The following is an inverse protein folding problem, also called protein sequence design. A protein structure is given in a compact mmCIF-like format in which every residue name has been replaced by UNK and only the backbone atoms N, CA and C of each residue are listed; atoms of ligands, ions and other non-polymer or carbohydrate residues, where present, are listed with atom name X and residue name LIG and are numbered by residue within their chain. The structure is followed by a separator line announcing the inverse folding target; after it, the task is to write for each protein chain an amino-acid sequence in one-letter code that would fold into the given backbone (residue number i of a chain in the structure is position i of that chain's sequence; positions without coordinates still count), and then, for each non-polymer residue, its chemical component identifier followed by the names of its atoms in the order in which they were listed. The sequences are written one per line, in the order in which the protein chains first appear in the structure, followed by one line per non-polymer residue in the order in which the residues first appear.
data_IF_058077097181
#
_entry.id   IF_058077097181
#
_cell.length_a   1.000
_cell.length_b   1.000
_cell.length_c   1.000
_cell.angle_alpha   90.00
_cell.angle_beta   90.00
_cell.angle_gamma   90.00
#
_symmetry.space_group_name_H-M   'P 1'
#
loop_
_entity.id
_entity.type
_entity.pdbx_description
1 polymer ?
#
# COMPACT_ATOMS: atom_id res chain seq x y z
N UNK A 1 14.54 18.73 24.26
CA UNK A 1 14.44 17.81 23.19
C UNK A 1 13.67 17.35 22.36
N UNK A 2 12.57 18.48 21.85
CA UNK A 2 11.74 18.30 20.54
C UNK A 2 12.68 19.37 19.30
N UNK A 3 12.92 20.50 19.80
CA UNK A 3 14.09 21.18 19.20
C UNK A 3 15.32 20.23 18.33
N UNK A 4 15.61 19.32 19.20
CA UNK A 4 17.40 18.92 18.45
C UNK A 4 16.42 17.74 17.84
N UNK A 5 15.49 17.20 17.72
CA UNK A 5 14.66 16.47 16.98
C UNK A 5 14.50 16.68 15.58
N UNK A 6 13.84 18.34 15.56
CA UNK A 6 13.36 18.66 14.32
C UNK A 6 14.98 19.36 14.02
N UNK A 7 16.01 18.89 14.15
CA UNK A 7 17.51 20.23 13.63
C UNK A 7 17.90 18.12 12.82
N UNK A 8 17.78 17.20 14.01
CA UNK A 8 18.31 16.17 12.90
C UNK A 8 16.78 15.96 11.90
N UNK A 9 15.63 15.77 11.66
CA UNK A 9 14.97 15.68 11.11
C UNK A 9 15.16 16.27 9.81
N UNK A 10 15.98 17.70 9.82
CA UNK A 10 16.26 18.67 9.11
C UNK A 10 17.72 17.95 8.03
N UNK A 11 17.97 17.69 9.09
CA UNK A 11 19.50 17.11 8.34
C UNK A 11 19.47 16.06 7.48
N UNK A 12 18.83 14.50 8.18
CA UNK A 12 18.05 13.75 7.44
C UNK A 12 17.34 13.95 6.02
N UNK A 13 16.42 14.71 5.85
CA UNK A 13 15.66 15.08 4.92
C UNK A 13 16.44 15.99 3.78
N UNK A 14 17.45 16.78 3.78
CA UNK A 14 18.78 17.54 3.15
C UNK A 14 19.59 16.48 2.55
N UNK A 15 19.55 15.59 3.47
CA UNK A 15 20.57 14.34 3.10
C UNK A 15 19.86 13.22 1.99
N UNK A 16 18.77 12.94 2.43
CA UNK A 16 17.87 12.52 1.50
C UNK A 16 17.74 13.14 -0.30
N UNK A 17 17.21 13.88 0.18
CA UNK A 17 17.36 15.21 -1.48
C UNK A 17 18.44 15.05 -1.86
N UNK A 18 19.62 15.31 -1.17
CA UNK A 18 21.40 15.12 -1.54
C UNK A 18 21.27 13.71 -2.21
N UNK A 19 21.21 12.72 -1.40
CA UNK A 19 21.72 11.54 -2.23
C UNK A 19 20.05 10.81 -3.43
N UNK A 20 19.19 11.52 -3.09
CA UNK A 20 18.05 11.03 -4.53
C UNK A 20 18.50 12.14 -5.39
N UNK A 21 19.19 13.42 -5.68
CA UNK A 21 19.65 14.18 -6.45
C UNK A 21 20.77 13.15 -6.95
N UNK A 22 21.80 12.74 -6.54
CA UNK A 22 22.96 12.11 -6.85
C UNK A 22 22.63 10.62 -7.72
N UNK A 23 21.39 10.05 -7.34
CA UNK A 23 21.23 8.90 -7.70
C UNK A 23 20.35 9.09 -8.85
N UNK A 24 19.31 10.43 -9.54
CA UNK A 24 18.97 11.04 -10.50
C UNK A 24 20.13 11.07 -11.39
N UNK A 25 21.35 11.90 -11.39
CA UNK A 25 21.63 12.33 -12.08
C UNK A 25 22.84 11.38 -12.13
N UNK A 26 23.40 9.47 -11.76
CA UNK A 26 23.65 8.89 -12.17
C UNK A 26 22.86 7.84 -13.01
N UNK A 27 21.78 8.06 -13.29
CA UNK A 27 20.64 7.77 -14.12
C UNK A 27 20.53 8.13 -15.24
N UNK A 28 20.90 9.52 -15.64
CA UNK A 28 21.03 10.49 -16.41
C UNK A 28 19.48 10.94 -16.79
N UNK A 29 18.86 10.94 -15.28
CA UNK A 29 17.51 11.47 -15.41
C UNK A 29 17.27 12.98 -15.60
N UNK A 30 18.03 13.07 -14.60
CA UNK A 30 18.52 14.86 -14.56
C UNK A 30 18.46 15.20 -16.17
N UNK A 31 19.84 14.53 -16.80
CA UNK A 31 20.38 15.04 -18.36
C UNK A 31 19.01 15.54 -18.84
N UNK A 32 18.13 13.71 -18.98
CA UNK A 32 17.02 13.59 -19.66
C UNK A 32 15.68 14.87 -19.40
N UNK A 33 15.31 14.85 -18.01
CA UNK A 33 14.24 16.03 -17.98
C UNK A 33 14.54 17.47 -17.82
N UNK A 34 16.08 17.62 -18.07
CA UNK A 34 16.37 19.16 -18.26
C UNK A 34 16.30 19.24 -19.97
N UNK A 35 17.38 18.36 -20.45
CA UNK A 35 16.65 18.52 -21.99
C UNK A 35 16.07 18.95 -22.94
N UNK A 36 16.37 20.32 -23.32
CA UNK A 36 15.10 21.24 -24.13
C UNK A 36 14.65 19.99 -25.44
N UNK A 37 14.89 19.15 -25.74
CA UNK A 37 14.83 18.47 -27.21
C UNK A 37 14.01 17.24 -26.39
N UNK A 38 13.93 16.87 -25.36
CA UNK A 38 13.19 15.77 -25.08
C UNK A 38 11.80 16.25 -23.89
N UNK A 39 11.68 17.77 -23.89
CA UNK A 39 10.41 18.36 -23.28
C UNK A 39 8.76 17.79 -24.14
N UNK A 40 9.36 17.72 -25.17
CA UNK A 40 7.71 17.15 -26.13
C UNK A 40 7.51 15.85 -25.66
N UNK A 41 8.44 15.05 -25.23
CA UNK A 41 8.39 13.93 -25.27
C UNK A 41 7.92 13.42 -23.38
N UNK A 42 8.65 13.82 -22.58
CA UNK A 42 8.34 14.27 -20.82
C UNK A 42 6.98 14.78 -20.72
N UNK A 43 6.33 15.80 -21.73
CA UNK A 43 4.88 15.98 -21.84
C UNK A 43 4.15 15.38 -22.38
N UNK A 44 4.28 14.24 -23.55
CA UNK A 44 3.67 12.75 -23.72
C UNK A 44 3.36 12.07 -22.67
N UNK A 45 4.60 11.59 -22.18
CA UNK A 45 4.29 10.35 -21.25
C UNK A 45 3.65 11.03 -19.84
N UNK A 46 3.57 12.28 -20.07
CA UNK A 46 3.03 12.49 -18.75
C UNK A 46 1.72 13.07 -18.93
N UNK A 47 1.53 13.26 -19.88
CA UNK A 47 0.24 13.03 -20.23
C UNK A 47 -0.45 12.22 -20.49
N UNK A 48 0.14 11.03 -20.91
CA UNK A 48 -0.04 10.11 -21.00
C UNK A 48 -0.72 9.08 -19.68
N UNK A 49 1.06 9.01 -18.67
CA UNK A 49 0.38 9.09 -17.04
C UNK A 49 -0.71 9.14 -16.57
N UNK A 50 -1.28 10.63 -17.03
CA UNK A 50 -2.64 11.53 -16.40
C UNK A 50 -3.85 10.98 -17.14
N UNK A 51 -3.37 11.00 -18.01
CA UNK A 51 -4.41 10.18 -19.25
C UNK A 51 -5.21 8.88 -19.17
N UNK A 52 -3.94 7.91 -18.24
CA UNK A 52 -4.16 6.60 -18.41
C UNK A 52 -5.06 6.38 -16.78
N UNK A 53 -4.22 7.06 -15.79
CA UNK A 53 -4.65 7.08 -15.05
C UNK A 53 -6.05 7.71 -14.26
N UNK A 54 -6.39 8.83 -15.09
CA UNK A 54 -8.00 9.17 -15.22
C UNK A 54 -9.23 8.42 -15.48
N UNK A 55 -8.19 7.60 -16.65
CA UNK A 55 -9.17 6.41 -16.91
C UNK A 55 -9.56 5.56 -16.01
N UNK A 56 -8.71 5.19 -15.86
CA UNK A 56 -8.34 3.89 -14.53
C UNK A 56 -9.56 4.29 -13.47
N UNK A 57 -8.98 5.39 -12.62
CA UNK A 57 -9.53 5.80 -11.57
C UNK A 57 -11.23 6.27 -11.86
N UNK A 58 -11.66 6.41 -13.21
CA UNK A 58 -12.96 6.76 -13.29
C UNK A 58 -13.89 5.29 -13.99
N UNK A 59 -13.45 4.60 -14.45
CA UNK A 59 -13.87 3.39 -14.35
C UNK A 59 -14.06 2.29 -13.36
N UNK A 60 -12.76 2.51 -12.51
CA UNK A 60 -12.91 1.50 -11.22
C UNK A 60 -14.06 2.35 -10.15
N UNK A 61 -13.87 3.50 -10.05
CA UNK A 61 -14.83 4.57 -9.44
C UNK A 61 -15.95 4.68 -9.57
N UNK A 62 -16.40 4.11 -11.01
CA UNK A 62 -17.99 4.05 -11.10
C UNK A 62 -18.54 2.53 -11.30
N UNK A 63 -17.60 1.49 -11.11
CA UNK A 63 -17.77 0.70 -10.93
C UNK A 63 -17.99 0.35 -9.75
N UNK A 64 -17.32 0.32 -8.91
CA UNK A 64 -16.99 0.65 -6.88
C UNK A 64 -18.54 1.27 -6.26
N UNK A 65 -18.83 2.39 -7.02
CA UNK A 65 -19.84 3.22 -6.88
C UNK A 65 -21.23 2.34 -7.31
N UNK A 66 -21.21 1.88 -8.61
CA UNK A 66 -22.31 1.15 -8.79
C UNK A 66 -22.58 0.06 -7.90
N UNK A 67 -21.37 -1.05 -7.40
CA UNK A 67 -21.40 -2.35 -6.73
C UNK A 67 -21.60 -1.49 -5.55
N UNK A 68 -21.15 -0.50 -4.56
CA UNK A 68 -21.27 -0.40 -3.23
C UNK A 68 -22.86 0.21 -2.94
N UNK A 69 -22.95 1.11 -4.26
CA UNK A 69 -24.66 1.62 -3.77
C UNK A 69 -25.79 0.29 -4.38
N UNK A 70 -25.23 -0.52 -4.97
CA UNK A 70 -26.13 -1.70 -5.03
C UNK A 70 -26.10 -2.33 -3.79
N UNK A 71 -25.18 -3.01 -2.91
CA UNK A 71 -25.25 -3.92 -2.08
C UNK A 71 -25.83 -3.10 -0.95
N UNK A 72 -26.12 -2.01 -0.91
CA UNK A 72 -26.97 -0.95 0.42
C UNK A 72 -28.28 -1.41 -0.17
N UNK A 73 -28.71 -1.87 -1.03
CA UNK A 73 -30.36 -2.42 -1.08
C UNK A 73 -30.33 -4.17 -0.30
N UNK A 74 -31.36 -3.53 0.67
CA UNK A 74 -32.14 -4.35 1.62
C UNK A 74 -32.09 -6.24 0.55
N UNK A 75 -32.49 -6.46 -0.52
CA UNK A 75 -32.18 -7.66 -1.92
C UNK A 75 -30.52 -8.23 -1.72
N UNK A 76 -29.68 -7.37 -2.08
CA UNK A 76 -28.48 -7.57 -2.29
C UNK A 76 -27.43 -7.36 -1.21
N UNK A 77 -28.14 -6.97 -0.01
CA UNK A 77 -27.26 -6.66 1.52
C UNK A 77 -26.59 -7.96 1.67
N UNK A 78 -27.84 -8.73 1.58
CA UNK A 78 -27.16 -10.48 2.14
C UNK A 78 -25.42 -11.22 1.23
N UNK A 79 -25.55 -10.27 0.17
CA UNK A 79 -24.07 -10.75 -0.83
C UNK A 79 -22.94 -9.66 -0.23
N UNK A 80 -23.48 -8.94 0.26
CA UNK A 80 -21.80 -7.77 0.75
C UNK A 80 -20.58 -8.68 1.37
N UNK A 81 -21.09 -9.83 1.83
CA UNK A 81 -19.66 -10.59 2.74
C UNK A 81 -19.17 -11.01 1.14
N UNK A 82 -19.95 -11.93 0.81
CA UNK A 82 -19.03 -12.35 -0.51
C UNK A 82 -18.39 -10.94 -1.79
N UNK A 83 -18.91 -10.35 -1.68
CA UNK A 83 -18.48 -9.47 -3.05
C UNK A 83 -17.15 -8.43 -1.91
N UNK A 84 -17.09 -8.33 -0.82
CA UNK A 84 -16.00 -7.96 -0.32
C UNK A 84 -14.74 -8.87 -0.07
N UNK A 85 -15.03 -10.23 0.43
CA UNK A 85 -14.47 -11.01 0.26
C UNK A 85 -13.66 -10.99 -1.09
N UNK A 86 -14.15 -11.11 -2.47
CA UNK A 86 -13.58 -11.00 -3.74
C UNK A 86 -12.94 -9.80 -3.90
N UNK A 87 -13.49 -8.89 -3.57
CA UNK A 87 -12.84 -7.23 -3.22
C UNK A 87 -11.62 -7.39 -2.98
N UNK A 88 -11.75 -7.82 -1.67
CA UNK A 88 -10.47 -7.63 -0.71
C UNK A 88 -9.27 -8.97 -1.47
N UNK A 89 -9.72 -9.88 -1.83
CA UNK A 89 -9.02 -10.84 -2.85
C UNK A 89 -8.34 -10.28 -3.93
N UNK A 90 -8.69 -9.16 -4.81
CA UNK A 90 -8.74 -8.38 -5.47
C UNK A 90 -7.51 -7.66 -5.28
N UNK A 91 -7.54 -6.71 -3.85
CA UNK A 91 -6.51 -5.90 -3.75
C UNK A 91 -5.14 -6.59 -3.17
N UNK A 92 -5.43 -7.58 -2.39
CA UNK A 92 -4.19 -8.66 -1.97
C UNK A 92 -3.38 -8.74 -3.54
N UNK A 93 -3.49 -8.18 -4.46
CA UNK A 93 -2.23 -8.44 -5.53
C UNK A 93 -1.74 -6.85 -5.22
N UNK A 94 -1.12 -6.51 -4.51
CA UNK A 94 -0.63 -5.09 -4.79
C UNK A 94 0.61 -4.90 -5.84
N UNK A 95 0.40 -3.67 -6.52
CA UNK A 95 1.71 -3.70 -7.13
C UNK A 95 2.65 -3.41 -6.47
N UNK A 96 3.08 -3.08 -5.75
CA UNK A 96 4.44 -3.24 -5.02
C UNK A 96 4.79 -4.82 -5.03
N UNK A 97 4.34 -5.15 -4.28
CA UNK A 97 4.45 -7.05 -3.96
C UNK A 97 4.69 -7.98 -5.43
N UNK A 98 3.98 -7.45 -6.66
CA UNK A 98 4.14 -8.39 -7.78
C UNK A 98 5.41 -7.36 -8.65
N UNK A 99 5.79 -6.20 -8.45
CA UNK A 99 6.91 -5.86 -8.59
C UNK A 99 7.88 -6.00 -8.21
N UNK A 100 8.18 -6.01 -6.64
CA UNK A 100 9.22 -6.64 -5.90
C UNK A 100 9.20 -8.29 -6.27
N UNK A 101 8.94 -9.23 -6.17
CA UNK A 101 8.11 -10.45 -6.67
C UNK A 101 9.46 -10.38 -7.95
N UNK A 102 8.64 -9.74 -8.99
CA UNK A 102 9.08 -10.00 -10.85
C UNK A 102 10.40 -9.34 -10.16
N UNK A 103 10.94 -8.63 -9.50
CA UNK A 103 12.43 -8.01 -9.64
C UNK A 103 13.32 -8.97 -8.43
N UNK A 104 12.52 -9.53 -8.28
CA UNK A 104 13.58 -10.80 -7.10
C UNK A 104 13.43 -11.96 -8.16
N UNK A 105 12.81 -12.83 -9.16
CA UNK A 105 13.06 -13.18 -10.07
C UNK A 105 14.01 -12.92 -11.39
N UNK A 106 13.86 -11.08 -11.59
CA UNK A 106 15.17 -10.76 -12.21
C UNK A 106 16.33 -10.21 -11.65
N UNK A 107 16.50 -11.35 -10.37
CA UNK A 107 18.32 -11.31 -9.43
C UNK A 107 18.07 -9.98 -8.86
N UNK A 108 17.14 -9.06 -8.76
CA UNK A 108 17.54 -7.76 -7.46
C UNK A 108 17.25 -8.50 -6.03
N UNK A 109 17.31 -9.23 -5.80
CA UNK A 109 17.51 -9.57 -4.34
C UNK A 109 15.52 -9.86 -3.85
N UNK A 110 15.89 -10.60 -3.03
CA UNK A 110 14.71 -11.43 -2.23
C UNK A 110 14.20 -10.68 -0.92
N UNK A 111 15.15 -9.28 -0.76
CA UNK A 111 15.19 -8.97 0.40
C UNK A 111 14.26 -7.88 0.07
N UNK A 112 13.64 -6.81 -0.74
CA UNK A 112 12.85 -6.00 -1.21
C UNK A 112 11.46 -7.15 -1.49
N UNK A 113 11.87 -7.91 -2.24
CA UNK A 113 10.42 -8.83 -2.62
C UNK A 113 9.39 -9.03 -1.51
N UNK A 114 10.16 -9.52 -0.24
CA UNK A 114 9.49 -9.82 0.93
C UNK A 114 9.31 -8.53 1.42
N UNK A 115 10.13 -7.34 1.78
CA UNK A 115 9.63 -6.04 2.38
C UNK A 115 8.71 -5.63 1.70
N UNK A 116 8.26 -5.72 0.57
CA UNK A 116 6.82 -5.04 -0.20
C UNK A 116 5.72 -5.93 -0.01
N UNK A 117 5.81 -7.34 0.23
CA UNK A 117 4.56 -8.40 0.38
C UNK A 117 4.47 -7.54 1.98
N UNK A 118 5.17 -7.74 2.92
CA UNK A 118 4.84 -7.51 4.06
C UNK A 118 4.22 -5.88 4.63
N UNK A 119 4.48 -4.76 3.46
CA UNK A 119 3.84 -3.49 4.00
C UNK A 119 2.50 -3.89 3.16
N UNK A 120 2.23 -4.81 1.76
CA UNK A 120 0.91 -4.65 0.99
C UNK A 120 0.14 -5.50 1.92
N UNK A 121 0.27 -6.74 3.02
CA UNK A 121 -0.47 -7.60 3.80
C UNK A 121 -0.92 -6.79 4.78
N UNK A 122 0.35 -5.70 5.53
CA UNK A 122 -0.51 -4.89 6.72
C UNK A 122 -1.38 -3.86 6.12
N UNK A 123 -0.92 -2.92 4.87
CA UNK A 123 -2.57 -2.40 4.51
C UNK A 123 -3.45 -3.06 3.89
N UNK A 124 -3.78 -4.25 3.35
CA UNK A 124 -4.70 -4.88 3.71
C UNK A 124 -5.78 -5.24 4.42
N UNK A 125 -4.87 -5.51 5.60
CA UNK A 125 -5.98 -5.64 6.78
C UNK A 125 -6.04 -4.68 7.32
N UNK A 126 -5.83 -3.43 7.51
CA UNK A 126 -6.29 -2.21 7.63
C UNK A 126 -7.47 -1.85 6.88
N UNK A 127 -7.49 -2.06 5.74
CA UNK A 127 -8.12 -1.47 4.45
C UNK A 127 -9.51 -2.53 4.81
N UNK A 128 -9.49 -3.80 5.12
CA UNK A 128 -10.80 -4.88 5.40
C UNK A 128 -11.28 -4.13 5.86
N UNK A 129 -10.58 -3.12 7.33
CA UNK A 129 -11.82 -2.72 8.42
C UNK A 129 -12.39 -1.51 7.90
N UNK A 130 -12.29 -1.05 6.79
CA UNK A 130 -13.07 0.52 6.15
C UNK A 130 -14.52 -0.67 5.66
N UNK A 131 -14.44 -2.12 5.54
CA UNK A 131 -15.71 -2.58 5.40
C UNK A 131 -16.70 -2.60 5.89
N UNK A 132 -16.85 -1.98 7.17
CA UNK A 132 -17.69 -1.47 8.28
C UNK A 132 -18.90 -0.42 7.23
N UNK A 133 -18.27 0.54 6.34
CA UNK A 133 -18.83 1.59 5.87
C UNK A 133 -19.50 1.13 5.10
N UNK A 134 -19.62 0.08 4.17
CA UNK A 134 -20.78 -0.67 3.59
C UNK A 134 -21.46 -1.52 3.88
N UNK A 135 -21.66 -1.86 5.37
CA UNK A 135 -22.58 -3.18 6.44
C UNK A 135 -21.90 -4.43 6.22
N UNK A 136 -20.75 -4.40 6.13
CA UNK A 136 -20.27 -5.89 5.40
C UNK A 136 -19.88 -6.19 6.85
N UNK A 137 -19.85 -5.77 8.20
CA UNK A 137 -19.54 -5.62 9.17
C UNK A 137 -18.10 -5.81 9.60
N UNK A 138 -17.84 -6.09 10.97
CA UNK A 138 -16.36 -6.90 11.61
C UNK A 138 -15.70 -6.50 12.61
N UNK A 139 -14.38 -5.83 12.83
CA UNK A 139 -13.83 -5.18 13.87
C UNK A 139 -13.94 -3.96 13.53
N UNK A 140 -14.22 -3.59 12.44
CA UNK A 140 -14.45 -2.03 11.80
C UNK A 140 -15.61 -1.26 12.04
N UNK A 141 -16.80 -1.86 12.38
CA UNK A 141 -18.06 -2.03 13.56
C UNK A 141 -17.48 -0.94 14.51
N UNK A 142 -16.19 -1.72 15.77
CA UNK A 142 -15.83 -1.27 16.78
C UNK A 142 -15.06 0.18 16.99
N UNK A 143 -14.33 0.14 15.98
CA UNK A 143 -13.41 0.94 15.25
C UNK A 143 -14.34 1.98 15.32
N UNK A 144 -15.13 2.02 14.14
CA UNK A 144 -15.61 3.36 13.29
C UNK A 144 -16.98 3.70 14.43
N UNK A 145 -17.31 2.91 15.01
CA UNK A 145 -18.82 3.43 15.83
C UNK A 145 -18.15 4.06 17.57
N UNK A 146 -16.87 3.25 17.59
CA UNK A 146 -16.27 3.80 18.56
C UNK A 146 -15.84 5.70 18.61
N UNK A 147 -14.91 5.60 17.20
CA UNK A 147 -14.95 7.57 16.77
C UNK A 147 -16.22 7.74 16.53
N UNK A 148 -17.56 7.33 15.96
CA UNK A 148 -18.79 8.62 16.05
C UNK A 148 -19.43 8.67 17.21
N UNK A 149 -19.25 7.72 18.37
CA UNK A 149 -19.43 7.81 19.56
C UNK A 149 -19.32 8.47 20.77
N UNK A 150 -17.52 8.75 20.24
CA UNK A 150 -16.09 9.26 21.35
C UNK A 150 -16.71 8.24 22.17
N UNK A 151 -16.25 7.19 22.17
CA UNK A 151 -16.09 5.92 23.02
C UNK A 151 -15.15 5.12 22.75
N UNK A 152 -13.75 5.83 23.26
CA UNK A 152 -12.84 5.20 23.05
C UNK A 152 -12.87 3.57 24.00
N UNK A 153 -13.44 3.08 24.70
CA UNK A 153 -13.58 1.88 25.17
C UNK A 153 -13.89 0.97 23.76
N UNK A 154 -14.69 1.68 23.19
CA UNK A 154 -14.90 0.83 21.36
C UNK A 154 -14.20 0.98 20.55
N UNK A 155 -13.84 2.19 20.43
CA UNK A 155 -12.58 2.13 19.30
C UNK A 155 -11.61 1.50 19.66
N UNK A 156 -10.79 1.42 21.26
CA UNK A 156 -9.65 0.59 21.49
C UNK A 156 -10.45 -1.24 21.26
N UNK A 157 -11.48 -1.61 21.53
CA UNK A 157 -12.08 -2.64 21.08
C UNK A 157 -11.76 -3.18 19.74
N UNK A 158 -11.64 -2.62 19.10
CA UNK A 158 -11.73 -2.89 17.39
C UNK A 158 -10.61 -2.66 17.02
N UNK A 159 -9.35 -1.66 17.81
CA UNK A 159 -8.73 -1.06 17.01
C UNK A 159 -6.84 -2.48 17.63
N UNK A 160 -7.03 -2.23 18.73
CA UNK A 160 -6.46 -3.66 19.69
C UNK A 160 -6.12 -4.58 18.68
N UNK A 161 -7.08 -5.47 18.58
CA UNK A 161 -7.52 -6.83 17.89
C UNK A 161 -7.06 -6.75 16.42
N UNK A 162 -7.26 -5.42 15.88
CA UNK A 162 -7.28 -5.48 14.31
C UNK A 162 -5.09 -5.75 14.29
N UNK A 163 -5.02 -4.81 15.36
CA UNK A 163 -3.68 -3.87 14.92
C UNK A 163 -2.87 -5.44 15.47
N UNK A 164 -3.32 -6.32 16.15
CA UNK A 164 -2.60 -7.66 16.77
C UNK A 164 -2.57 -8.45 15.33
N UNK A 165 -3.85 -8.15 14.68
CA UNK A 165 -3.86 -9.32 13.69
C UNK A 165 -2.74 -8.91 12.65
N UNK A 166 -2.67 -7.83 12.02
CA UNK A 166 -1.95 -7.22 11.50
C UNK A 166 -0.60 -7.41 12.00
N UNK A 167 -0.01 -7.21 13.16
CA UNK A 167 1.47 -7.62 13.31
C UNK A 167 1.65 -9.26 13.48
N UNK A 168 0.61 -10.30 13.92
CA UNK A 168 0.77 -11.40 13.79
C UNK A 168 0.64 -11.98 12.14
N UNK A 169 -0.03 -11.34 11.52
CA UNK A 169 0.24 -11.46 10.14
C UNK A 169 1.45 -11.63 9.16
N UNK A 170 1.92 -10.19 9.60
CA UNK A 170 3.39 -9.75 9.51
C UNK A 170 5.06 -10.82 9.77
N UNK A 171 4.38 -10.96 11.22
CA UNK A 171 5.62 -12.00 11.53
C UNK A 171 4.89 -13.34 11.37
N UNK A 172 3.93 -14.54 10.85
CA UNK A 172 4.15 -15.50 10.29
C UNK A 172 4.55 -14.96 9.00
N UNK A 173 4.08 -14.09 8.24
CA UNK A 173 5.05 -14.02 6.84
C UNK A 173 6.84 -14.19 7.03
N UNK A 174 7.31 -13.22 7.88
CA UNK A 174 8.84 -13.28 8.71
C UNK A 174 9.45 -15.12 9.01
N UNK A 175 8.56 -15.50 9.67
CA UNK A 175 8.84 -16.71 10.20
C UNK A 175 8.75 -17.75 8.67
N UNK A 176 7.65 -17.70 7.42
CA UNK A 176 7.79 -18.36 6.75
C UNK A 176 8.59 -17.99 5.66
N UNK A 177 9.12 -17.09 5.38
CA UNK A 177 10.30 -16.20 4.91
C UNK A 177 12.03 -17.05 5.22
N UNK A 178 11.94 -17.33 6.84
CA UNK A 178 13.26 -17.63 7.19
C UNK A 178 12.95 -19.51 7.00
N UNK A 179 11.90 -19.78 6.28
CA UNK A 179 11.83 -21.16 5.95
C UNK A 179 12.09 -21.21 4.41
N UNK A 180 11.56 -20.37 3.81
CA UNK A 180 11.51 -20.29 2.13
C UNK A 180 12.92 -19.77 1.66
N UNK A 181 13.25 -18.96 2.52
CA UNK A 181 14.51 -18.39 2.01
C UNK A 181 15.89 -18.63 2.48
N UNK A 182 16.35 -19.73 2.32
CA UNK A 182 17.54 -19.93 2.50
C UNK A 182 18.46 -18.77 2.13
N UNK A 183 19.75 -18.99 4.14
CA UNK A 183 20.45 -18.22 4.15
C UNK A 183 21.75 -17.75 3.46
N UNK A 184 21.71 -19.02 2.50
CA UNK A 184 22.65 -18.19 1.13
C UNK A 184 21.96 -17.01 0.21
N UNK A 185 20.73 -17.27 0.00
CA UNK A 185 20.92 -15.98 -0.63
C UNK A 185 20.18 -14.74 -0.16
N UNK A 186 20.43 -14.34 1.14
CA UNK A 186 20.45 -13.57 2.26
C UNK A 186 22.21 -12.61 2.19
N UNK A 187 23.30 -13.34 1.90
CA UNK A 187 24.60 -12.91 2.02
C UNK A 187 25.09 -12.39 0.59
N UNK A 188 24.64 -12.21 -0.48
CA UNK A 188 24.88 -12.12 -1.71
C UNK A 188 24.86 -10.23 -1.85
N UNK A 189 24.41 -9.73 -0.38
CA UNK A 189 23.75 -8.01 -0.30
C UNK A 189 24.43 -7.68 0.67
N UNK A 190 25.77 -8.12 1.06
CA UNK A 190 26.09 -7.08 2.14
C UNK A 190 27.41 -5.92 1.18
#
# INVERSE_FOLDING_TARGET
MKKLAAKLYKIVLIFLVFAAGVALEKTGTIAFLIDPYNYPELMRLLFQHFYLVAISMAIATIAGLIIGIALTRPKLKKYSGIVMYIVGLGQTIPSLAVLALVMSFLGIGTKPALTGFRVALVMNIGTVALAYLIGAGGMGDWIFSGIDMMMTDKLLAGAIPVTMMALLADFLVELLSAVLVSKGLRLTEE
#
